data_IF_406844478858
#
_entry.id   IF_406844478858
#
_cell.length_a   1.000
_cell.length_b   1.000
_cell.length_c   1.000
_cell.angle_alpha   90.00
_cell.angle_beta   90.00
_cell.angle_gamma   90.00
#
_symmetry.space_group_name_H-M   'P 1'
#
loop_
_entity.id
_entity.type
_entity.pdbx_description
1 polymer ?
#
# COMPACT_ATOMS: atom_id res chain seq x y z
N UNK A 1 13.07 -10.31 12.62
CA UNK A 1 12.74 -10.19 11.10
C UNK A 1 12.69 -8.86 10.63
N UNK A 2 12.77 -8.58 9.39
CA UNK A 2 12.50 -7.43 8.59
C UNK A 2 11.21 -6.52 8.71
N UNK A 3 10.55 -5.61 8.57
CA UNK A 3 9.49 -5.20 8.66
C UNK A 3 9.06 -5.16 7.19
N UNK A 4 7.85 -5.59 7.07
CA UNK A 4 7.72 -6.23 5.41
C UNK A 4 6.33 -5.68 5.03
N UNK A 5 6.09 -5.10 3.90
CA UNK A 5 4.80 -5.06 3.27
C UNK A 5 4.51 -5.72 2.06
N UNK A 6 3.35 -6.19 2.17
CA UNK A 6 2.48 -7.28 0.60
C UNK A 6 1.28 -7.06 0.75
N UNK A 7 0.80 -7.71 -0.63
CA UNK A 7 -0.58 -7.41 -0.97
C UNK A 7 -0.65 -8.87 -1.63
N UNK A 8 -2.23 -9.83 -0.85
CA UNK A 8 -2.86 -10.65 -1.73
C UNK A 8 -3.20 -11.00 -2.65
N UNK A 9 -3.31 -9.60 -3.86
CA UNK A 9 -3.49 -9.63 -4.76
C UNK A 9 -2.70 -9.39 -6.03
N UNK A 10 -1.27 -9.38 -5.69
CA UNK A 10 -0.49 -9.09 -6.43
C UNK A 10 1.15 -8.88 -5.62
N UNK A 11 2.41 -9.79 -6.30
CA UNK A 11 3.48 -9.57 -5.97
C UNK A 11 4.41 -8.12 -6.37
N UNK A 12 5.72 -8.49 -5.37
CA UNK A 12 6.44 -7.42 -5.63
C UNK A 12 7.05 -7.19 -7.14
N UNK A 13 6.80 -6.62 -7.94
CA UNK A 13 7.36 -6.46 -9.51
C UNK A 13 6.32 -6.82 -10.38
N UNK A 14 5.36 -7.78 -9.95
CA UNK A 14 4.23 -8.33 -10.71
C UNK A 14 3.15 -7.57 -11.09
N UNK A 15 2.36 -7.45 -12.11
CA UNK A 15 0.97 -6.48 -12.65
C UNK A 15 0.12 -6.18 -11.57
N UNK A 16 -0.41 -5.15 -11.24
CA UNK A 16 -1.46 -4.72 -10.35
C UNK A 16 -2.50 -5.27 -10.85
N UNK A 17 -3.50 -6.07 -10.37
CA UNK A 17 -4.98 -6.57 -10.70
C UNK A 17 -5.94 -5.23 -11.60
N UNK A 18 -6.35 -5.82 -13.05
CA UNK A 18 -7.50 -4.57 -13.62
C UNK A 18 -8.36 -3.96 -12.03
N UNK A 19 -8.73 -4.09 -11.23
CA UNK A 19 -9.72 -4.10 -10.27
C UNK A 19 -9.34 -2.90 -9.83
N UNK A 20 -7.39 -2.67 -9.39
CA UNK A 20 -7.02 -1.97 -8.61
C UNK A 20 -6.55 -0.65 -9.56
N UNK A 21 -7.32 -0.25 -10.64
CA UNK A 21 -6.69 0.22 -12.01
C UNK A 21 -7.73 1.05 -12.14
N UNK A 22 -7.60 2.22 -13.60
CA UNK A 22 -9.11 2.91 -13.93
C UNK A 22 -9.50 2.56 -14.79
N UNK A 23 -9.14 1.07 -15.49
CA UNK A 23 -9.58 0.23 -16.50
C UNK A 23 -10.75 -1.00 -15.54
N UNK A 24 -10.39 -0.69 -14.38
CA UNK A 24 -11.16 -1.37 -13.07
C UNK A 24 -12.42 -0.48 -11.93
N UNK A 25 -12.87 -1.17 -11.19
CA UNK A 25 -13.51 -0.16 -10.14
C UNK A 25 -12.72 0.76 -9.27
N UNK A 26 -11.76 0.68 -9.84
CA UNK A 26 -10.32 1.49 -8.67
C UNK A 26 -10.25 1.62 -7.43
N UNK A 27 -10.53 0.60 -6.86
CA UNK A 27 -10.15 0.30 -5.59
C UNK A 27 -9.02 0.27 -5.05
N UNK A 28 -8.27 0.41 -3.64
CA UNK A 28 -7.85 0.00 -3.14
C UNK A 28 -7.20 -1.71 -3.11
N UNK A 29 -5.81 -1.87 -3.00
CA UNK A 29 -5.42 -3.08 -3.41
C UNK A 29 -5.50 -3.61 -1.57
N UNK A 30 -5.52 -4.15 -1.45
CA UNK A 30 -5.29 -5.30 0.01
C UNK A 30 -4.16 -5.28 0.03
N UNK A 31 -3.61 -4.79 1.58
CA UNK A 31 -1.96 -4.29 2.03
C UNK A 31 -2.37 -5.15 3.53
N UNK A 32 -0.84 -6.05 3.49
CA UNK A 32 -0.48 -6.81 4.91
C UNK A 32 0.68 -5.57 5.31
N UNK A 33 1.37 -5.97 6.76
CA UNK A 33 2.47 -5.20 6.94
C UNK A 33 3.14 -6.28 8.20
N UNK A 34 3.83 -7.18 8.39
CA UNK A 34 4.61 -7.83 9.41
C UNK A 34 5.40 -7.56 10.01
N UNK A 35 6.11 -7.87 11.27
CA UNK A 35 7.17 -7.36 12.21
C UNK A 35 7.66 -5.95 12.47
N UNK A 36 6.94 -5.35 12.31
CA UNK A 36 6.80 -4.37 12.56
C UNK A 36 7.57 -3.63 13.92
N UNK A 37 8.46 -2.82 13.55
CA UNK A 37 9.23 -2.37 15.12
C UNK A 37 8.30 -2.64 17.30
N UNK A 38 9.41 -3.06 17.74
CA UNK A 38 8.16 -2.61 19.09
C UNK A 38 8.43 -1.31 19.40
N UNK A 39 7.50 -0.78 19.53
CA UNK A 39 7.05 1.06 20.16
C UNK A 39 6.39 1.34 19.15
N UNK A 40 5.95 1.06 17.57
CA UNK A 40 5.33 1.70 16.56
C UNK A 40 4.13 2.29 16.94
N UNK A 41 3.75 3.53 17.35
CA UNK A 41 3.04 4.62 17.92
C UNK A 41 1.58 4.57 16.44
N UNK A 42 2.09 4.51 15.44
CA UNK A 42 1.55 4.66 13.85
C UNK A 42 1.90 4.54 12.73
N UNK A 43 1.06 4.06 11.90
CA UNK A 43 1.84 3.73 10.40
C UNK A 43 1.45 5.07 9.14
N UNK A 44 1.93 5.24 8.43
CA UNK A 44 1.69 5.96 7.27
C UNK A 44 2.17 5.06 6.23
N UNK A 45 0.96 5.45 4.98
CA UNK A 45 1.56 4.70 3.61
C UNK A 45 1.42 5.88 2.58
N UNK A 46 2.43 6.32 1.43
CA UNK A 46 2.56 6.57 0.45
C UNK A 46 2.33 5.24 -0.84
N UNK A 47 2.06 5.90 -1.74
CA UNK A 47 1.78 5.10 -3.25
C UNK A 47 2.20 5.98 -4.15
N UNK A 48 3.25 6.29 -4.56
CA UNK A 48 3.66 7.28 -5.85
C UNK A 48 4.01 6.25 -6.56
N UNK A 49 4.33 7.08 -8.05
CA UNK A 49 4.27 6.42 -9.57
C UNK A 49 5.50 7.34 -10.12
N UNK A 50 6.83 7.14 -10.02
CA UNK A 50 7.73 8.09 -10.47
C UNK A 50 7.51 7.76 -11.77
N UNK A 51 7.39 7.18 -12.73
CA UNK A 51 7.12 7.04 -14.27
C UNK A 51 6.21 7.76 -14.62
N UNK A 52 5.83 8.99 -13.46
CA UNK A 52 4.01 9.60 -14.81
C UNK A 52 4.97 10.87 -15.49
N UNK A 53 4.14 11.05 -16.52
CA UNK A 53 4.79 11.62 -17.26
C UNK A 53 5.07 13.43 -17.06
N UNK A 54 5.16 13.71 -15.84
CA UNK A 54 5.36 14.87 -15.44
C UNK A 54 6.14 15.31 -14.17
N UNK A 55 6.89 13.84 -13.63
CA UNK A 55 7.41 13.73 -12.68
C UNK A 55 6.65 12.56 -11.16
N UNK A 56 7.33 12.25 -10.24
CA UNK A 56 6.38 11.70 -9.46
C UNK A 56 5.11 11.65 -9.04
N UNK A 57 3.98 10.89 -9.33
CA UNK A 57 2.65 11.01 -8.88
C UNK A 57 2.30 10.50 -8.21
N UNK A 58 1.27 11.16 -6.50
CA UNK A 58 1.12 10.51 -5.40
C UNK A 58 -0.13 9.81 -5.82
N UNK A 59 -0.61 8.19 -5.74
CA UNK A 59 -1.82 8.34 -5.96
C UNK A 59 -2.43 7.78 -4.95
N UNK A 60 -1.92 7.60 -3.49
CA UNK A 60 -2.34 7.50 -2.12
C UNK A 60 -1.53 7.96 -0.94
N UNK A 61 -2.26 8.75 -0.03
CA UNK A 61 -1.52 9.04 1.08
C UNK A 61 -2.54 8.61 2.73
N UNK A 62 -1.67 7.93 3.10
CA UNK A 62 -2.85 7.60 5.00
C UNK A 62 -1.32 7.44 5.81
N UNK A 63 -2.11 8.68 6.81
CA UNK A 63 -1.40 8.55 8.22
C UNK A 63 -2.12 8.46 9.23
N UNK A 64 -1.42 8.29 10.14
CA UNK A 64 -2.55 8.20 11.47
C UNK A 64 -3.16 6.79 11.68
N UNK A 65 -2.65 5.91 11.30
CA UNK A 65 -3.05 4.31 10.98
C UNK A 65 -2.15 4.17 13.06
N UNK A 66 -3.37 3.37 13.51
CA UNK A 66 -3.01 3.23 14.98
C UNK A 66 -1.92 1.80 14.98
N UNK A 67 -0.94 1.87 15.93
CA UNK A 67 0.14 1.08 15.40
C UNK A 67 0.32 -0.66 15.84
N UNK A 68 -1.38 -0.59 16.08
CA UNK A 68 -2.08 -2.08 16.20
C UNK A 68 -2.17 -2.07 15.10
N UNK A 69 -2.25 -1.83 13.46
CA UNK A 69 -3.08 -1.92 12.34
C UNK A 69 -2.30 -2.95 12.04
N UNK A 70 -2.24 -4.04 11.13
CA UNK A 70 -1.75 -4.40 10.48
C UNK A 70 -2.09 -4.87 9.26
N UNK A 71 -3.17 -4.49 9.02
CA UNK A 71 -3.45 -4.56 7.09
C UNK A 71 -4.68 -3.32 6.59
N UNK A 72 -4.91 -2.66 5.55
CA UNK A 72 -5.92 -2.57 5.10
C UNK A 72 -6.60 -3.31 4.36
N UNK A 73 -8.32 -3.78 4.03
CA UNK A 73 -8.50 -4.36 3.39
C UNK A 73 -8.63 -3.67 1.88
N UNK A 74 -9.01 -4.26 0.87
CA UNK A 74 -9.26 -3.98 -0.07
C UNK A 74 -10.92 -2.97 0.17
N UNK A 75 -10.38 -1.61 -0.82
CA UNK A 75 -12.07 -0.64 -0.27
C UNK A 75 -11.63 0.51 -0.88
#
# INVERSE_FOLDING_TARGET
MAFALTSLAFKEGDFIPKKHTCEGPDLSPPLRWTNAPKGTKSFALIADDPDAPVGTWVHWVIFNLPGETTELPEG
#
